data_IF_059384220262
#
_entry.id   IF_059384220262
#
_cell.length_a   1.000
_cell.length_b   1.000
_cell.length_c   1.000
_cell.angle_alpha   90.00
_cell.angle_beta   90.00
_cell.angle_gamma   90.00
#
_symmetry.space_group_name_H-M   'P 1'
#
loop_
_entity.id
_entity.type
_entity.pdbx_description
1 polymer ?
#
# COMPACT_ATOMS: atom_id res chain seq x y z
N UNK A 1 22.89 -3.07 -14.93
CA UNK A 1 23.86 -3.04 -13.92
C UNK A 1 23.49 -1.68 -13.15
N UNK A 2 23.23 -1.56 -12.28
CA UNK A 2 22.87 -0.08 -11.43
C UNK A 2 24.40 1.12 -10.95
N UNK A 3 25.48 0.27 -11.84
CA UNK A 3 26.48 1.13 -11.06
C UNK A 3 27.18 1.01 -10.07
N UNK A 4 28.56 1.36 -9.43
CA UNK A 4 29.13 1.67 -8.34
C UNK A 4 28.14 2.45 -7.41
N UNK A 5 27.91 2.60 -6.44
CA UNK A 5 27.72 3.16 -5.00
C UNK A 5 26.71 4.21 -5.42
N UNK A 6 25.55 3.32 -6.18
CA UNK A 6 24.19 3.82 -6.23
C UNK A 6 23.25 4.16 -5.26
N UNK A 7 23.17 3.83 -3.99
CA UNK A 7 22.90 4.22 -3.07
C UNK A 7 23.84 5.62 -2.54
N UNK A 8 24.80 5.37 -2.15
CA UNK A 8 25.32 6.41 -1.71
C UNK A 8 25.57 7.79 -2.38
N UNK A 9 25.77 7.48 -3.60
CA UNK A 9 25.69 8.74 -4.72
C UNK A 9 24.70 9.83 -4.22
N UNK A 10 23.04 9.03 -4.14
CA UNK A 10 21.54 9.75 -3.90
C UNK A 10 21.19 10.39 -2.39
N UNK A 11 22.66 9.66 -1.46
CA UNK A 11 22.23 10.76 -0.06
C UNK A 11 23.38 11.63 -0.09
N UNK A 12 23.09 12.63 0.48
CA UNK A 12 24.19 13.99 1.08
C UNK A 12 25.18 13.38 2.60
N UNK A 13 26.62 13.07 2.31
CA UNK A 13 27.42 12.88 3.27
C UNK A 13 26.93 11.33 3.82
N UNK A 14 26.90 11.16 5.02
CA UNK A 14 26.29 10.06 6.04
C UNK A 14 24.98 9.89 5.99
N UNK A 15 24.00 11.02 5.62
CA UNK A 15 22.74 10.03 5.98
C UNK A 15 22.01 9.46 6.26
N UNK A 16 22.61 8.54 4.68
CA UNK A 16 22.30 6.71 4.54
C UNK A 16 22.03 5.86 5.98
N UNK A 17 23.09 6.54 7.26
CA UNK A 17 23.26 5.86 8.51
C UNK A 17 22.10 5.96 9.13
N UNK A 18 20.93 6.66 9.21
CA UNK A 18 19.97 6.90 9.47
C UNK A 18 18.94 7.56 8.30
N UNK A 19 19.05 6.84 7.15
CA UNK A 19 18.46 6.48 5.62
C UNK A 19 16.93 5.94 5.89
N UNK A 20 16.56 5.09 7.03
CA UNK A 20 15.44 4.52 6.74
C UNK A 20 15.72 3.07 5.62
N UNK A 21 14.19 3.25 4.88
CA UNK A 21 14.02 1.98 3.82
C UNK A 21 13.79 0.59 4.47
N UNK A 22 13.09 0.77 5.58
CA UNK A 22 12.72 -0.28 6.50
C UNK A 22 11.63 -1.70 5.32
N UNK A 23 11.93 -2.78 6.44
CA UNK A 23 10.96 -4.17 5.08
C UNK A 23 10.50 -4.54 5.79
N UNK A 24 9.10 -4.09 6.76
CA UNK A 24 8.39 -4.53 7.39
C UNK A 24 6.62 -5.24 6.62
N UNK A 25 6.44 -4.98 5.47
CA UNK A 25 5.48 -5.64 3.85
C UNK A 25 5.83 -7.30 4.02
N UNK A 26 5.43 -7.40 2.78
CA UNK A 26 4.78 -8.73 2.52
C UNK A 26 5.97 -9.24 2.01
N UNK A 27 6.60 -10.82 1.46
CA UNK A 27 7.79 -11.08 1.02
C UNK A 27 6.62 -12.25 0.38
N UNK A 28 7.08 -12.26 -0.98
CA UNK A 28 6.92 -13.09 -2.02
C UNK A 28 8.26 -14.00 -2.56
N UNK A 29 7.85 -15.03 -3.32
CA UNK A 29 8.84 -15.97 -3.75
C UNK A 29 8.69 -17.06 -5.19
N UNK A 30 9.56 -16.71 -6.37
CA UNK A 30 9.36 -17.65 -7.54
C UNK A 30 10.81 -18.82 -7.27
N UNK A 31 10.67 -19.97 -7.19
CA UNK A 31 11.15 -21.01 -6.83
C UNK A 31 11.64 -21.44 -8.28
N UNK A 32 11.33 -21.14 -9.52
CA UNK A 32 11.93 -21.24 -10.98
C UNK A 32 12.82 -20.37 -10.61
N UNK A 33 13.11 -19.13 -10.77
CA UNK A 33 13.82 -17.90 -10.81
C UNK A 33 14.69 -18.08 -9.62
N UNK A 34 14.68 -18.72 -8.32
CA UNK A 34 15.31 -18.51 -7.23
C UNK A 34 15.57 -16.82 -6.55
N UNK A 35 14.02 -16.22 -6.58
CA UNK A 35 14.33 -14.89 -6.04
C UNK A 35 13.11 -14.79 -5.33
N UNK A 36 13.78 -14.15 -4.44
CA UNK A 36 12.97 -13.58 -3.33
C UNK A 36 12.00 -11.92 -3.66
N UNK A 37 11.15 -11.28 -3.46
CA UNK A 37 10.79 -9.86 -4.09
C UNK A 37 10.20 -9.36 -2.91
N UNK A 38 10.63 -8.15 -2.18
CA UNK A 38 10.33 -7.76 -1.64
C UNK A 38 9.80 -5.60 -1.69
N UNK A 39 9.63 -5.03 -0.90
CA UNK A 39 9.58 -3.53 -0.81
C UNK A 39 10.26 -3.15 0.59
N UNK A 40 11.24 -1.78 0.06
CA UNK A 40 11.63 -1.33 0.84
C UNK A 40 10.56 0.51 1.38
N UNK A 41 10.97 0.50 2.47
CA UNK A 41 9.86 1.58 2.95
C UNK A 41 10.54 2.83 3.11
N UNK A 42 9.84 4.15 3.79
CA UNK A 42 10.33 5.60 3.25
C UNK A 42 11.91 6.04 3.86
N UNK A 43 12.53 7.02 3.34
CA UNK A 43 13.60 7.33 3.74
C UNK A 43 13.78 8.07 4.99
N UNK A 44 13.23 7.34 6.07
CA UNK A 44 13.12 7.74 7.34
C UNK A 44 12.84 9.28 7.66
N UNK A 45 13.53 10.30 7.84
CA UNK A 45 12.54 11.46 7.98
C UNK A 45 11.32 11.81 7.08
N UNK A 46 10.68 12.05 7.71
CA UNK A 46 9.11 12.95 6.81
C UNK A 46 9.89 14.53 5.80
N UNK A 47 10.91 14.50 6.50
CA UNK A 47 10.79 16.11 5.79
C UNK A 47 12.05 15.97 4.70
N UNK A 48 11.94 16.25 3.31
CA UNK A 48 12.60 16.65 2.29
C UNK A 48 13.93 17.13 2.09
N UNK A 49 13.38 18.06 2.44
CA UNK A 49 14.55 19.23 2.62
C UNK A 49 15.96 18.64 3.36
N UNK A 50 15.52 18.18 4.35
CA UNK A 50 16.89 17.35 5.22
C UNK A 50 17.29 16.47 4.33
N UNK A 51 17.26 15.88 3.63
CA UNK A 51 17.89 15.03 2.84
C UNK A 51 17.73 14.68 1.73
N UNK A 52 18.35 16.06 0.79
CA UNK A 52 18.16 15.96 -0.61
C UNK A 52 18.77 14.93 -1.62
N UNK A 53 18.14 14.61 -2.68
CA UNK A 53 18.80 13.09 -3.36
C UNK A 53 17.92 11.84 -3.72
N UNK A 54 17.90 11.54 -4.60
CA UNK A 54 17.14 10.22 -4.58
C UNK A 54 16.73 9.45 -3.52
N UNK A 55 17.36 9.19 -2.64
CA UNK A 55 17.50 8.33 -1.27
C UNK A 55 17.22 7.00 -1.74
N UNK A 56 18.53 6.58 -2.47
CA UNK A 56 17.97 5.31 -2.87
C UNK A 56 18.71 4.56 -1.97
N UNK A 57 18.63 3.11 -1.55
CA UNK A 57 17.03 2.12 -2.10
C UNK A 57 16.00 2.21 -1.11
N UNK A 58 15.21 3.31 -0.93
CA UNK A 58 14.18 3.31 -0.21
C UNK A 58 13.01 3.01 -1.28
N UNK A 59 12.21 3.01 -1.01
CA UNK A 59 11.07 3.05 -1.80
C UNK A 59 11.06 2.29 -2.88
N UNK A 60 11.28 0.96 -2.80
CA UNK A 60 12.34 -0.08 -3.87
C UNK A 60 11.57 -1.16 -4.25
N UNK A 61 11.33 -1.88 -5.05
CA UNK A 61 10.90 -3.06 -5.07
C UNK A 61 12.86 -4.14 -5.45
N UNK A 62 12.81 -4.74 -4.64
CA UNK A 62 14.14 -6.05 -4.78
C UNK A 62 13.35 -7.00 -5.56
N UNK A 63 14.29 -7.32 -6.49
CA UNK A 63 14.31 -9.37 -6.50
C UNK A 63 15.78 -9.65 -5.96
N UNK A 64 15.76 -10.31 -4.92
CA UNK A 64 17.26 -11.21 -4.38
C UNK A 64 17.50 -12.54 -4.21
N UNK A 65 18.08 -12.99 -4.80
CA UNK A 65 18.59 -14.38 -4.64
C UNK A 65 18.49 -14.71 -2.95
N UNK A 66 17.79 -16.13 -2.58
CA UNK A 66 17.93 -16.23 -1.02
C UNK A 66 19.07 -16.67 -0.62
N UNK A 67 20.26 -17.23 -1.35
CA UNK A 67 21.29 -17.77 -0.74
C UNK A 67 22.46 -16.88 -0.54
N UNK A 68 22.03 -16.27 -1.10
CA UNK A 68 23.06 -15.11 -1.42
C UNK A 68 23.00 -13.59 -0.82
N UNK A 69 22.01 -13.14 -1.09
CA UNK A 69 21.15 -12.07 -0.57
C UNK A 69 21.58 -10.85 -1.57
N UNK A 70 21.90 -11.48 -3.07
CA UNK A 70 22.24 -10.68 -4.18
C UNK A 70 21.23 -10.48 -4.70
N UNK A 71 21.24 -8.91 -4.98
CA UNK A 71 20.06 -8.49 -5.92
C UNK A 71 19.90 -8.98 -7.28
N UNK A 72 19.19 -8.83 -7.94
CA UNK A 72 19.25 -9.53 -9.81
C UNK A 72 18.68 -8.02 -10.35
N UNK A 73 18.22 -7.53 -9.67
CA UNK A 73 17.09 -6.25 -10.20
C UNK A 73 16.73 -5.45 -8.90
N UNK A 74 16.53 -3.91 -9.12
CA UNK A 74 16.11 -3.06 -8.28
C UNK A 74 15.00 -1.98 -8.55
N UNK A 75 13.83 -1.50 -8.35
CA UNK A 75 13.10 -0.47 -9.09
C UNK A 75 12.46 0.00 -7.94
N UNK A 76 13.08 1.91 -7.79
CA UNK A 76 12.75 2.72 -7.12
C UNK A 76 11.29 3.51 -7.43
N UNK A 77 10.38 3.32 -6.92
CA UNK A 77 8.86 3.62 -7.62
C UNK A 77 8.47 5.10 -6.90
N UNK A 78 8.89 5.40 -5.88
CA UNK A 78 9.05 6.95 -5.16
C UNK A 78 10.31 7.48 -4.66
N UNK A 79 11.34 7.98 -5.80
CA UNK A 79 12.26 8.36 -5.38
C UNK A 79 11.89 9.63 -4.86
N UNK A 80 13.27 10.49 -4.24
CA UNK A 80 13.17 11.39 -3.25
C UNK A 80 11.60 11.49 -2.43
N UNK A 81 11.22 10.75 -1.52
CA UNK A 81 10.05 10.89 -1.01
C UNK A 81 9.52 11.78 -0.28
N UNK A 82 7.83 12.33 -0.25
CA UNK A 82 7.99 13.40 0.22
C UNK A 82 6.73 13.75 1.03
N UNK A 83 6.39 12.06 1.38
CA UNK A 83 4.59 12.22 1.82
C UNK A 83 4.47 10.73 2.66
N UNK A 84 6.06 9.90 3.25
CA UNK A 84 6.08 8.64 3.80
C UNK A 84 5.08 7.28 3.01
N UNK A 85 5.43 7.43 1.26
CA UNK A 85 5.42 6.20 0.83
C UNK A 85 5.50 5.24 0.94
N UNK A 86 5.78 4.52 1.95
CA UNK A 86 6.37 3.55 2.14
C UNK A 86 5.84 2.28 0.87
N UNK A 87 7.02 1.84 0.90
CA UNK A 87 6.85 0.94 -0.57
C UNK A 87 6.81 -0.15 -0.08
N UNK A 88 6.20 -0.90 0.61
CA UNK A 88 6.51 -2.22 1.48
C UNK A 88 5.20 -3.36 1.33
N UNK A 89 4.70 -2.90 0.36
CA UNK A 89 3.19 -3.77 0.08
C UNK A 89 3.35 -4.96 -0.70
N UNK A 90 2.52 -5.79 -0.67
CA UNK A 90 2.75 -7.39 -1.70
C UNK A 90 3.41 -7.22 -3.01
N UNK A 91 3.96 -8.05 -3.15
CA UNK A 91 4.64 -8.32 -4.70
C UNK A 91 3.89 -9.93 -5.21
N UNK A 92 2.36 -9.67 -5.87
CA UNK A 92 1.83 -10.67 -6.13
C UNK A 92 2.45 -10.93 -7.36
N UNK A 93 3.41 -12.56 -7.72
CA UNK A 93 3.50 -13.36 -8.57
C UNK A 93 2.42 -13.74 -9.31
N UNK A 94 2.15 -13.34 -10.36
CA UNK A 94 1.34 -14.19 -11.73
C UNK A 94 1.91 -14.32 -12.65
N UNK A 95 1.30 -15.79 -13.45
CA UNK A 95 2.05 -15.82 -15.08
C UNK A 95 0.63 -15.46 -16.21
N UNK A 96 0.87 -14.33 -16.58
CA UNK A 96 -0.56 -13.96 -17.41
C UNK A 96 0.15 -13.51 -18.95
N UNK A 97 -0.90 -13.26 -19.99
CA UNK A 97 -0.42 -12.79 -21.40
C UNK A 97 -0.46 -11.57 -21.32
N UNK A 98 0.39 -10.59 -21.39
CA UNK A 98 0.40 -9.22 -21.88
C UNK A 98 1.07 -8.67 -23.32
N UNK A 99 0.51 -8.18 -24.00
CA UNK A 99 0.64 -7.90 -25.42
C UNK A 99 0.55 -8.86 -26.29
N UNK A 100 0.02 -9.96 -25.79
CA UNK A 100 0.33 -11.20 -26.46
C UNK A 100 1.41 -12.09 -25.84
N UNK A 101 2.24 -11.96 -25.36
CA UNK A 101 3.15 -12.69 -24.90
C UNK A 101 2.77 -13.06 -23.68
N UNK A 102 3.18 -14.66 -23.11
CA UNK A 102 3.33 -14.63 -21.68
C UNK A 102 4.60 -14.34 -21.39
N UNK A 103 4.34 -13.94 -19.64
CA UNK A 103 5.29 -13.45 -19.20
C UNK A 103 5.02 -14.10 -17.90
N UNK A 104 6.30 -13.87 -17.39
CA UNK A 104 6.34 -13.85 -15.84
C UNK A 104 6.37 -12.63 -14.91
N UNK A 105 5.17 -12.13 -14.66
CA UNK A 105 5.05 -10.77 -13.99
C UNK A 105 4.72 -10.70 -12.65
N UNK A 106 4.87 -9.62 -11.97
CA UNK A 106 4.88 -9.18 -10.16
C UNK A 106 4.04 -7.92 -10.41
N UNK A 107 3.09 -7.84 -9.97
CA UNK A 107 1.98 -6.87 -9.40
C UNK A 107 1.85 -6.49 -8.23
N UNK A 108 1.91 -4.94 -8.00
CA UNK A 108 2.15 -4.46 -7.01
C UNK A 108 1.44 -3.20 -6.96
N UNK A 109 0.65 -2.83 -5.46
CA UNK A 109 -0.25 -1.95 -5.01
C UNK A 109 0.14 -1.21 -3.83
N UNK A 110 1.21 -0.04 -4.63
CA UNK A 110 2.15 0.82 -3.55
C UNK A 110 1.21 1.60 -3.25
N UNK A 111 1.53 2.43 -1.91
CA UNK A 111 1.23 3.56 -1.49
C UNK A 111 0.81 4.90 -1.31
N UNK A 112 1.82 5.12 -2.62
CA UNK A 112 1.50 6.48 -4.26
C UNK A 112 0.20 6.38 -4.25
N UNK A 113 -0.33 5.02 -4.73
CA UNK A 113 -1.88 5.64 -5.37
C UNK A 113 -1.08 5.12 -6.57
N UNK A 114 -0.30 4.27 -7.04
CA UNK A 114 0.18 3.93 -8.49
C UNK A 114 0.29 1.98 -8.57
N UNK A 115 -0.53 1.25 -9.30
CA UNK A 115 -0.28 -0.50 -9.01
C UNK A 115 0.39 -0.42 -10.43
N UNK A 116 1.40 -1.31 -10.42
CA UNK A 116 2.93 -1.32 -11.15
C UNK A 116 2.90 -2.72 -11.49
N UNK A 117 3.25 -3.17 -12.88
CA UNK A 117 2.69 -4.83 -13.02
C UNK A 117 4.28 -4.67 -13.96
N UNK A 118 5.27 -5.21 -12.99
CA UNK A 118 7.03 -5.79 -14.03
C UNK A 118 6.79 -7.45 -14.15
N UNK A 119 7.76 -7.41 -15.37
CA UNK A 119 8.43 -8.55 -15.36
C UNK A 119 9.50 -8.99 -14.29
N UNK A 120 8.89 -10.34 -13.73
CA UNK A 120 9.40 -10.18 -12.30
C UNK A 120 11.04 -10.87 -12.70
N UNK A 121 11.39 -11.47 -13.36
CA UNK A 121 12.66 -11.80 -14.26
C UNK A 121 13.40 -10.91 -14.34
N UNK A 122 13.20 -9.78 -15.18
CA UNK A 122 13.85 -8.63 -15.83
C UNK A 122 13.81 -7.61 -15.17
N UNK A 123 13.15 -7.47 -14.26
CA UNK A 123 12.71 -5.70 -13.81
C UNK A 123 11.74 -4.29 -14.54
N UNK A 124 11.54 -5.67 -15.86
CA UNK A 124 11.02 -4.16 -16.85
C UNK A 124 9.55 -3.92 -16.30
N UNK A 125 9.67 -2.78 -16.01
CA UNK A 125 7.92 -2.01 -15.51
C UNK A 125 7.54 -2.01 -17.09
N UNK A 126 6.44 -2.56 -16.93
CA UNK A 126 5.33 -2.77 -18.10
C UNK A 126 3.84 -2.29 -18.14
N UNK A 127 3.26 -1.73 -16.52
CA UNK A 127 2.35 -0.72 -16.87
C UNK A 127 2.59 -0.29 -14.67
N UNK A 128 2.01 1.13 -14.89
CA UNK A 128 2.36 1.93 -13.53
C UNK A 128 0.74 2.87 -13.87
N UNK A 129 -0.46 2.49 -13.72
CA UNK A 129 -1.58 3.51 -13.57
C UNK A 129 -1.81 3.80 -12.36
N UNK A 130 -2.65 4.68 -12.31
CA UNK A 130 -3.29 5.16 -10.74
C UNK A 130 -4.76 4.27 -10.72
N UNK A 131 -4.63 3.47 -9.79
CA UNK A 131 -5.72 2.29 -8.76
C UNK A 131 -6.33 3.58 -7.89
N UNK A 132 -6.48 4.60 -7.70
CA UNK A 132 -7.50 5.42 -7.37
C UNK A 132 -7.34 6.97 -8.21
N UNK A 133 -8.45 7.02 -8.68
CA UNK A 133 -8.66 8.53 -9.57
C UNK A 133 -8.45 9.35 -8.52
N UNK A 134 -8.43 9.73 -7.34
CA UNK A 134 -7.83 11.18 -6.95
C UNK A 134 -6.72 11.18 -6.39
N UNK A 135 -5.75 10.13 -6.82
CA UNK A 135 -4.34 10.59 -6.75
C UNK A 135 -4.00 11.40 -7.53
N UNK A 136 -2.77 12.60 -6.86
CA UNK A 136 -2.92 13.78 -7.47
C UNK A 136 -1.54 14.50 -7.02
N UNK A 137 -0.56 13.65 -6.26
CA UNK A 137 0.45 14.19 -6.18
C UNK A 137 1.57 13.97 -7.23
N UNK A 138 1.46 13.01 -8.13
CA UNK A 138 2.45 12.76 -9.42
C UNK A 138 1.07 12.99 -10.96
N UNK A 139 1.62 13.30 -12.16
CA UNK A 139 0.79 13.13 -13.44
C UNK A 139 0.82 11.79 -13.79
N UNK A 140 1.65 10.85 -13.27
CA UNK A 140 1.36 9.83 -13.55
C UNK A 140 3.24 9.04 -13.97
N UNK A 141 3.91 7.95 -14.74
CA UNK A 141 5.22 7.51 -14.42
C UNK A 141 5.42 7.75 -15.86
N UNK A 142 6.71 8.48 -16.41
CA UNK A 142 7.32 8.74 -17.52
C UNK A 142 7.32 7.05 -18.18
N UNK A 143 6.89 6.60 -19.33
CA UNK A 143 6.69 5.08 -19.58
C UNK A 143 7.40 5.21 -20.96
N UNK A 144 8.17 6.31 -21.45
CA UNK A 144 8.69 6.17 -22.61
C UNK A 144 10.49 6.36 -22.18
N UNK A 145 10.60 4.94 -22.60
CA UNK A 145 11.88 4.16 -22.72
C UNK A 145 12.85 5.13 -22.86
N UNK A 146 13.24 6.02 -23.80
CA UNK A 146 14.00 6.83 -24.31
C UNK A 146 14.16 8.36 -23.82
N UNK A 147 13.30 8.51 -22.59
CA UNK A 147 13.41 9.23 -21.74
C UNK A 147 14.54 9.33 -21.00
N UNK A 148 15.09 10.58 -20.43
CA UNK A 148 16.20 10.20 -19.74
C UNK A 148 15.61 10.68 -18.05
N UNK A 149 13.85 10.45 -17.71
CA UNK A 149 12.93 10.42 -16.71
C UNK A 149 12.54 8.82 -16.50
N UNK A 150 12.54 8.21 -17.68
CA UNK A 150 11.98 6.87 -17.65
C UNK A 150 11.93 5.59 -16.56
N UNK A 151 10.53 5.72 -16.32
CA UNK A 151 10.30 4.91 -15.20
C UNK A 151 9.97 5.51 -13.85
N UNK A 152 10.13 7.26 -13.42
CA UNK A 152 10.01 8.00 -12.80
C UNK A 152 8.56 8.60 -12.51
N UNK A 153 7.79 8.72 -11.07
CA UNK A 153 6.75 9.65 -11.38
C UNK A 153 6.99 10.84 -11.60
N UNK A 154 6.21 11.28 -12.32
CA UNK A 154 5.94 12.71 -12.48
C UNK A 154 5.26 13.85 -11.35
N UNK A 155 6.14 14.71 -10.31
CA UNK A 155 6.02 15.33 -9.20
C UNK A 155 5.33 16.39 -9.79
N UNK A 156 3.72 16.20 -9.01
CA UNK A 156 3.36 17.93 -9.47
C UNK A 156 3.39 18.90 -8.33
N UNK A 157 4.08 19.93 -8.71
CA UNK A 157 4.59 20.71 -7.82
C UNK A 157 3.64 21.24 -6.70
N UNK A 158 2.30 21.57 -6.94
CA UNK A 158 1.73 22.16 -6.31
C UNK A 158 0.96 21.24 -5.16
N UNK A 159 1.89 20.15 -4.96
CA UNK A 159 1.34 18.72 -4.38
C UNK A 159 2.69 18.24 -3.58
N UNK A 160 3.64 18.72 -3.82
CA UNK A 160 4.89 18.66 -3.87
C UNK A 160 5.47 18.78 -2.07
N UNK A 161 5.98 18.10 -1.24
CA UNK A 161 6.16 19.00 0.43
C UNK A 161 7.56 19.52 0.48
N UNK A 162 8.59 19.66 -0.40
CA UNK A 162 9.73 19.99 -0.50
C UNK A 162 9.96 21.32 0.03
N UNK A 163 9.04 21.86 0.29
CA UNK A 163 9.13 23.49 1.02
C UNK A 163 8.76 23.00 2.41
N UNK A 164 9.66 23.03 3.45
CA UNK A 164 9.38 23.01 5.09
C UNK A 164 8.53 24.32 5.16
N UNK A 165 8.57 24.04 6.36
CA UNK A 165 7.55 25.51 7.29
C UNK A 165 6.70 25.78 6.51
N UNK A 166 5.63 24.90 5.64
CA UNK A 166 4.13 25.67 4.87
C UNK A 166 3.90 24.07 4.85
N UNK A 167 2.21 24.20 5.18
CA UNK A 167 1.09 23.46 4.91
C UNK A 167 0.73 22.89 3.63
N UNK A 168 1.22 22.06 3.39
CA UNK A 168 0.93 21.88 1.73
C UNK A 168 -0.71 20.92 2.09
N UNK A 169 -1.55 21.89 1.14
CA UNK A 169 -2.82 20.62 1.46
C UNK A 169 -3.26 19.88 -0.19
N UNK A 170 -4.20 19.56 0.84
CA UNK A 170 -5.28 18.61 -0.37
C UNK A 170 -4.41 17.60 -1.21
N UNK A 171 -3.55 16.46 -0.50
CA UNK A 171 -2.46 16.03 -1.32
C UNK A 171 -3.22 14.50 -0.72
N UNK A 172 -3.20 13.96 -2.23
CA UNK A 172 -3.92 12.90 -2.20
C UNK A 172 -3.26 11.50 -2.93
N UNK A 173 -2.89 10.44 -2.46
CA UNK A 173 -3.08 9.64 -1.35
C UNK A 173 -2.89 10.45 0.05
N UNK A 174 -2.93 10.57 1.11
CA UNK A 174 -2.31 10.43 2.75
C UNK A 174 -1.30 9.64 2.72
N UNK A 175 -0.22 9.72 3.94
CA UNK A 175 0.79 8.72 4.49
C UNK A 175 0.58 7.54 4.09
N UNK A 176 -0.45 7.04 4.62
CA UNK A 176 -1.04 5.85 4.65
C UNK A 176 -1.44 5.29 3.19
N UNK A 177 -1.17 5.90 2.55
CA UNK A 177 -1.38 5.36 0.81
C UNK A 177 -3.02 5.26 0.29
N UNK A 178 -2.88 4.90 -0.73
CA UNK A 178 -4.31 4.61 -1.49
C UNK A 178 -4.27 2.94 -0.85
N UNK A 179 -3.46 2.64 -0.38
CA UNK A 179 -3.01 0.94 0.58
C UNK A 179 -2.34 0.88 1.31
N UNK A 180 -2.51 0.78 2.76
CA UNK A 180 -1.50 0.27 3.66
C UNK A 180 -1.13 -1.11 3.50
N UNK A 181 -0.50 -1.56 4.66
CA UNK A 181 -0.38 -3.67 4.51
C UNK A 181 -1.19 -4.41 4.70
N UNK A 182 -2.58 -3.92 4.30
CA UNK A 182 -3.40 -5.04 4.10
C UNK A 182 -3.14 -5.37 2.48
N UNK A 183 -3.15 -7.29 2.37
CA UNK A 183 -3.14 -7.74 1.10
C UNK A 183 -3.59 -7.57 0.35
N UNK A 184 -3.69 -7.48 -1.07
CA UNK A 184 -4.66 -7.89 -1.85
C UNK A 184 -4.51 -9.31 -2.45
N UNK A 185 -6.03 -9.86 -3.16
CA UNK A 185 -6.06 -11.08 -3.63
C UNK A 185 -5.61 -11.17 -5.18
N UNK A 186 -5.62 -12.12 -5.84
CA UNK A 186 -5.71 -12.15 -7.18
C UNK A 186 -6.43 -13.73 -7.29
N UNK A 187 -7.51 -13.83 -8.77
CA UNK A 187 -8.18 -14.97 -8.87
C UNK A 187 -7.32 -15.39 -10.54
N UNK A 188 -6.53 -16.71 -10.33
CA UNK A 188 -6.39 -17.00 -12.11
C UNK A 188 -7.66 -17.48 -12.63
N UNK A 189 -8.88 -17.50 -12.25
CA UNK A 189 -9.68 -17.87 -13.09
C UNK A 189 -10.38 -16.24 -13.62
N UNK A 190 -10.09 -15.55 -12.70
CA UNK A 190 -10.73 -14.33 -13.63
C UNK A 190 -9.98 -13.37 -14.35
N UNK A 191 -8.33 -13.67 -14.08
CA UNK A 191 -7.24 -12.75 -13.88
C UNK A 191 -7.49 -11.29 -13.84
N UNK A 192 -8.37 -11.03 -12.91
CA UNK A 192 -8.09 -10.00 -11.88
C UNK A 192 -7.73 -9.87 -10.41
N UNK A 193 -7.25 -8.58 -9.90
CA UNK A 193 -6.18 -8.62 -8.60
C UNK A 193 -7.96 -7.73 -7.91
N UNK A 194 -7.97 -8.21 -6.52
CA UNK A 194 -9.05 -7.48 -5.66
C UNK A 194 -8.63 -6.65 -4.45
N UNK A 195 -8.73 -5.49 -4.10
CA UNK A 195 -7.66 -4.79 -3.72
C UNK A 195 -8.23 -3.81 -2.73
N UNK A 196 -7.97 -3.91 -1.50
CA UNK A 196 -8.54 -3.33 -0.14
C UNK A 196 -7.69 -1.74 -0.66
N UNK A 197 -8.59 -1.14 -0.85
CA UNK A 197 -8.19 0.41 -0.85
C UNK A 197 -8.56 1.50 0.35
N UNK A 198 -7.66 2.37 0.24
CA UNK A 198 -7.86 3.85 1.13
C UNK A 198 -8.64 4.73 0.18
N UNK A 199 -9.02 5.61 0.57
CA UNK A 199 -9.51 6.95 0.00
C UNK A 199 -9.67 7.84 0.72
N UNK A 200 -8.14 8.72 0.94
CA UNK A 200 -8.17 9.53 2.21
C UNK A 200 -6.73 10.16 1.61
N UNK A 201 -7.21 11.48 1.98
CA UNK A 201 -5.99 12.67 1.90
C UNK A 201 -5.61 13.59 2.85
N UNK A 202 -4.61 14.36 2.68
CA UNK A 202 -3.88 15.43 3.99
C UNK A 202 -3.57 16.75 3.33
N UNK A 203 -3.30 17.14 4.35
CA UNK A 203 -2.58 18.37 4.70
C UNK A 203 -1.37 17.82 5.61
N UNK A 204 -0.47 18.44 5.16
CA UNK A 204 0.92 18.32 5.57
C UNK A 204 2.06 18.84 5.30
N UNK A 205 2.31 19.24 6.57
CA UNK A 205 3.59 20.44 6.77
C UNK A 205 5.04 20.11 7.80
N UNK A 206 6.03 19.81 6.49
CA UNK A 206 7.42 19.33 6.88
C UNK A 206 8.07 20.55 7.64
N UNK A 207 8.82 19.78 8.97
CA UNK A 207 9.93 20.88 9.49
C UNK A 207 10.62 20.15 10.31
N UNK A 208 11.95 20.91 10.28
CA UNK A 208 12.77 20.17 10.56
C UNK A 208 13.51 19.30 12.15
N UNK A 209 14.25 18.60 11.81
CA UNK A 209 13.93 17.66 12.95
C UNK A 209 15.52 17.34 13.45
N UNK A 210 15.94 16.85 14.70
CA UNK A 210 17.66 16.54 14.80
C UNK A 210 16.99 14.96 14.98
N UNK A 211 17.97 13.90 14.75
CA UNK A 211 18.55 12.74 15.20
C UNK A 211 18.56 12.56 16.17
N UNK A 212 17.74 11.79 17.36
CA UNK A 212 18.42 11.09 18.75
C UNK A 212 17.85 9.66 18.63
N UNK A 213 18.68 8.72 19.34
CA UNK A 213 18.82 7.35 18.82
C UNK A 213 17.83 6.87 20.29
N UNK A 214 16.64 6.11 19.73
CA UNK A 214 15.52 6.05 20.57
C UNK A 214 14.45 6.44 20.47
N UNK A 215 14.65 7.78 19.61
CA UNK A 215 13.74 8.88 19.69
C UNK A 215 13.09 8.79 18.13
N UNK A 216 11.18 9.01 17.90
CA UNK A 216 10.65 9.22 16.82
C UNK A 216 11.74 10.60 16.05
N UNK A 217 11.81 9.94 14.76
CA UNK A 217 12.70 11.31 13.95
C UNK A 217 11.83 11.14 12.29
N UNK A 218 10.46 11.39 12.82
CA UNK A 218 9.15 11.97 11.89
C UNK A 218 9.64 13.81 11.39
N UNK A 219 9.60 14.59 11.92
CA UNK A 219 9.69 15.84 10.66
C UNK A 219 8.32 16.44 10.21
N UNK A 220 7.25 16.26 10.50
CA UNK A 220 6.23 16.46 9.91
C UNK A 220 5.07 16.51 10.80
N UNK A 221 3.94 17.11 10.93
CA UNK A 221 2.49 17.43 10.90
C UNK A 221 1.42 16.92 9.99
N UNK A 222 0.58 16.06 10.48
CA UNK A 222 -0.22 16.28 9.40
C UNK A 222 -1.80 16.35 9.52
N UNK A 223 -2.70 15.91 8.44
CA UNK A 223 -4.34 15.95 9.12
C UNK A 223 -4.71 15.43 7.48
N UNK A 224 -5.67 14.15 8.07
CA UNK A 224 -6.26 13.47 7.44
C UNK A 224 -8.13 13.39 7.27
N UNK A 225 -8.75 13.35 5.73
CA UNK A 225 -9.52 13.53 5.73
C UNK A 225 -10.09 13.18 4.42
N UNK A 226 -11.28 12.63 4.03
CA UNK A 226 -11.80 11.87 2.74
C UNK A 226 -11.67 12.95 1.84
N UNK A 227 -11.33 12.75 0.25
CA UNK A 227 -11.27 13.66 -0.32
C UNK A 227 -12.54 14.21 -0.32
N UNK A 228 -12.15 15.20 -1.08
CA UNK A 228 -12.83 16.80 -1.52
C UNK A 228 -14.51 16.70 -1.88
N UNK A 229 -15.25 16.68 -1.33
CA UNK A 229 -16.86 16.23 -2.16
C UNK A 229 -17.31 14.53 -1.68
N UNK A 230 -16.26 13.83 -0.93
CA UNK A 230 -16.80 12.82 -0.83
C UNK A 230 -17.03 12.49 0.92
N UNK A 231 -17.46 11.91 1.52
CA UNK A 231 -17.91 11.72 2.70
C UNK A 231 -17.05 9.73 3.03
N UNK A 232 -16.66 9.26 2.00
CA UNK A 232 -16.16 7.36 2.06
C UNK A 232 -15.25 7.96 2.14
N UNK A 233 -14.30 6.56 3.16
CA UNK A 233 -12.48 6.43 2.86
C UNK A 233 -11.70 5.17 2.82
N UNK A 234 -12.73 4.62 1.95
CA UNK A 234 -12.46 3.18 1.14
C UNK A 234 -13.30 2.91 -0.09
N UNK A 235 -12.11 1.82 -0.73
CA UNK A 235 -12.81 1.13 -1.83
C UNK A 235 -12.30 -0.09 -1.37
N UNK A 236 -13.27 -1.03 -2.06
CA UNK A 236 -12.60 -2.53 -2.42
C UNK A 236 -12.93 -2.50 -3.91
N UNK A 237 -11.94 -2.68 -4.68
CA UNK A 237 -11.90 -2.57 -6.58
C UNK A 237 -11.36 -4.27 -6.70
N UNK A 238 -11.74 -4.34 -7.67
CA UNK A 238 -10.80 -4.68 -8.73
C UNK A 238 -10.41 -4.58 -9.95
N UNK A 239 -9.15 -4.94 -10.16
CA UNK A 239 -7.81 -4.25 -10.86
C UNK A 239 -7.37 -5.21 -12.01
N UNK A 240 -7.35 -4.90 -13.47
CA UNK A 240 -6.91 -5.49 -14.36
C UNK A 240 -5.24 -5.24 -14.44
N UNK A 241 -4.32 -6.22 -13.78
CA UNK A 241 -2.93 -5.92 -13.73
C UNK A 241 -2.11 -5.54 -15.46
N UNK A 242 -2.95 -6.41 -16.70
CA UNK A 242 -2.50 -6.14 -17.46
C UNK A 242 -2.79 -4.72 -18.39
N UNK A 243 -4.17 -3.87 -17.85
CA UNK A 243 -4.05 -3.01 -19.05
C UNK A 243 -4.24 -1.55 -17.80
N UNK A 244 -3.83 -1.86 -16.46
CA UNK A 244 -3.90 -0.69 -15.58
C UNK A 244 -5.62 0.37 -15.51
N UNK A 245 -6.28 -0.79 -15.21
CA UNK A 245 -7.53 -0.49 -15.24
C UNK A 245 -8.25 -0.68 -13.71
N UNK A 246 -9.19 -0.08 -13.29
CA UNK A 246 -10.07 -0.39 -12.34
C UNK A 246 -11.14 -1.14 -13.10
N UNK A 247 -11.97 -2.29 -12.69
CA UNK A 247 -12.56 -2.86 -13.36
C UNK A 247 -14.36 -3.06 -12.20
N UNK A 248 -14.49 -3.07 -11.62
CA UNK A 248 -15.40 -2.21 -10.51
C UNK A 248 -15.01 -1.73 -9.28
N UNK A 249 -15.64 -0.89 -8.19
CA UNK A 249 -15.69 -0.94 -7.32
C UNK A 249 -16.66 -0.05 -6.25
N UNK A 250 -16.74 -1.37 -4.98
CA UNK A 250 -17.31 -1.02 -4.01
C UNK A 250 -16.78 0.13 -3.30
N UNK A 251 -17.72 1.32 -2.40
CA UNK A 251 -17.33 2.50 -1.92
C UNK A 251 -17.54 1.89 -0.02
N UNK A 252 -16.68 1.79 0.38
CA UNK A 252 -17.01 1.51 1.84
C UNK A 252 -16.36 2.95 2.58
N UNK A 253 -17.43 3.16 3.55
CA UNK A 253 -17.61 4.14 4.64
C UNK A 253 -16.31 4.45 5.25
N UNK A 254 -15.25 3.35 5.59
CA UNK A 254 -13.64 3.73 5.92
C UNK A 254 -13.17 2.85 5.12
N UNK A 255 -12.09 3.04 5.59
CA UNK A 255 -10.75 2.68 4.30
C UNK A 255 -10.96 1.25 5.01
N UNK A 256 -10.70 0.06 3.60
CA UNK A 256 -10.56 -0.96 3.89
C UNK A 256 -8.75 -1.45 4.28
N UNK A 257 -9.18 -2.35 5.60
CA UNK A 257 -7.81 -2.56 6.27
C UNK A 257 -7.10 -3.57 6.14
N UNK A 258 -7.95 -4.73 5.93
CA UNK A 258 -8.03 -5.88 5.77
C UNK A 258 -7.65 -6.56 4.63
N UNK A 259 -6.62 -7.68 5.04
CA UNK A 259 -6.25 -8.80 3.59
C UNK A 259 -7.52 -9.17 3.04
N UNK A 260 -7.59 -9.16 1.74
CA UNK A 260 -8.46 -9.63 0.62
C UNK A 260 -8.22 -11.69 0.59
N UNK A 261 -9.20 -12.54 0.66
CA UNK A 261 -8.99 -13.65 0.24
C UNK A 261 -9.91 -13.53 -1.13
N UNK A 262 -9.31 -14.07 -2.29
CA UNK A 262 -10.22 -14.92 -3.48
C UNK A 262 -10.07 -16.71 -3.35
N UNK A 263 -11.82 -16.99 -4.15
CA UNK A 263 -11.37 -19.00 -3.85
C UNK A 263 -12.34 -18.75 -5.03
N UNK A 264 -11.66 -20.56 -5.64
CA UNK A 264 -12.08 -20.93 -6.56
C UNK A 264 -13.88 -20.72 -6.99
N UNK A 265 -14.60 -20.40 -5.90
CA UNK A 265 -15.90 -20.47 -5.34
C UNK A 265 -16.59 -19.15 -6.41
N UNK A 266 -15.72 -18.31 -6.99
CA UNK A 266 -16.26 -17.07 -8.03
C UNK A 266 -16.38 -16.15 -6.62
N UNK A 267 -15.69 -15.90 -5.37
CA UNK A 267 -16.38 -15.19 -4.31
C UNK A 267 -14.65 -14.85 -4.02
N UNK A 268 -14.63 -13.44 -3.33
CA UNK A 268 -13.77 -12.14 -2.88
C UNK A 268 -14.09 -12.39 -1.33
N UNK A 269 -13.75 -12.56 0.04
CA UNK A 269 -13.30 -12.19 1.00
C UNK A 269 -12.49 -10.60 1.39
N UNK A 270 -13.78 -10.20 2.60
CA UNK A 270 -12.48 -8.92 2.65
C UNK A 270 -13.50 -8.22 4.17
N UNK A 271 -12.64 -7.58 5.56
CA UNK A 271 -13.26 -7.18 6.62
C UNK A 271 -13.39 -5.58 6.50
N UNK A 272 -14.40 -4.96 7.21
CA UNK A 272 -14.10 -3.75 7.12
C UNK A 272 -14.02 -3.02 8.28
N UNK A 273 -13.44 -2.22 8.86
CA UNK A 273 -13.22 -1.41 9.78
C UNK A 273 -14.55 -1.19 10.91
N UNK A 274 -15.68 -1.12 10.55
CA UNK A 274 -16.52 -0.97 11.34
C UNK A 274 -17.23 -2.82 11.71
N UNK A 275 -15.99 -3.65 10.78
CA UNK A 275 -16.26 -4.74 12.01
C UNK A 275 -16.97 -6.22 11.27
N UNK A 276 -17.67 -5.58 9.71
CA UNK A 276 -17.88 -6.78 8.57
C UNK A 276 -17.33 -7.48 8.27
N UNK A 277 -17.65 -8.78 8.16
CA UNK A 277 -16.33 -9.71 7.00
C UNK A 277 -17.73 -9.83 6.14
N UNK A 278 -17.16 -9.38 4.78
CA UNK A 278 -18.04 -9.65 3.46
C UNK A 278 -17.44 -10.43 2.21
N UNK A 279 -18.26 -10.79 1.57
CA UNK A 279 -18.71 -11.66 0.75
C UNK A 279 -18.90 -10.62 -0.63
N UNK A 280 -17.68 -10.71 -1.74
CA UNK A 280 -18.42 -10.09 -2.94
C UNK A 280 -18.72 -11.04 -4.16
N UNK A 281 -19.07 -10.50 -5.15
CA UNK A 281 -18.99 -12.13 -6.77
C UNK A 281 -17.56 -11.34 -7.04
N UNK A 282 -16.86 -12.10 -7.83
CA UNK A 282 -15.21 -11.73 -8.07
C UNK A 282 -15.53 -11.03 -9.28
N UNK A 283 -16.67 -11.37 -10.27
CA UNK A 283 -16.21 -10.55 -11.40
C UNK A 283 -17.23 -9.09 -11.19
N UNK A 284 -18.16 -8.92 -10.53
CA UNK A 284 -19.26 -8.07 -10.76
C UNK A 284 -19.12 -6.79 -8.87
N UNK A 285 -18.47 -7.28 -8.53
CA UNK A 285 -18.31 -6.77 -6.90
C UNK A 285 -19.63 -6.65 -6.42
N UNK A 286 -20.65 -7.35 -6.79
CA UNK A 286 -22.51 -7.68 -5.66
C UNK A 286 -21.52 -8.34 -4.32
N UNK A 287 -22.28 -7.66 -3.34
CA UNK A 287 -21.93 -8.04 -1.95
C UNK A 287 -22.86 -9.07 -2.08
N UNK A 288 -22.68 -10.50 -1.68
CA UNK A 288 -22.93 -11.72 -1.29
C UNK A 288 -23.59 -12.17 0.29
N UNK A 289 -22.46 -11.86 0.34
CA UNK A 289 -22.96 -12.10 2.33
C UNK A 289 -21.99 -10.78 3.42
N UNK A 290 -22.53 -10.65 4.40
CA UNK A 290 -22.03 -9.54 5.52
C UNK A 290 -22.53 -10.33 6.64
N UNK A 291 -21.63 -9.98 7.62
CA UNK A 291 -21.73 -10.51 8.78
C UNK A 291 -20.86 -9.53 9.89
N UNK A 292 -21.52 -9.24 10.99
CA UNK A 292 -20.77 -8.17 12.06
C UNK A 292 -20.29 -8.88 12.83
N UNK A 293 -18.50 -9.03 12.74
CA UNK A 293 -17.90 -9.67 13.96
C UNK A 293 -17.53 -8.53 15.15
N UNK A 294 -17.40 -9.00 16.34
CA UNK A 294 -17.20 -8.43 17.46
C UNK A 294 -16.51 -6.89 17.62
N UNK A 295 -15.44 -6.84 16.73
CA UNK A 295 -14.51 -5.39 16.20
C UNK A 295 -14.20 -5.23 15.10
N UNK A 296 -13.80 -4.53 14.75
CA UNK A 296 -13.45 -4.14 12.99
C UNK A 296 -12.16 -4.82 12.47
N UNK A 297 -11.82 -5.06 11.62
CA UNK A 297 -10.95 -6.17 10.96
C UNK A 297 -9.87 -5.37 9.88
N UNK A 298 -8.66 -6.13 10.63
CA UNK A 298 -7.33 -5.34 9.95
C UNK A 298 -6.36 -6.55 10.12
N UNK A 299 -6.60 -7.79 10.22
CA UNK A 299 -6.39 -8.85 9.76
C UNK A 299 -6.57 -9.59 8.48
N UNK A 300 -6.16 -10.64 7.94
CA UNK A 300 -6.52 -10.90 6.58
C UNK A 300 -7.14 -12.29 6.84
N UNK A 301 -9.12 -12.48 6.02
CA UNK A 301 -9.39 -13.32 5.82
C UNK A 301 -8.35 -14.77 5.39
N UNK A 302 -8.72 -15.78 5.46
CA UNK A 302 -8.18 -16.70 5.54
C UNK A 302 -8.94 -18.32 5.43
N UNK A 303 -8.91 -19.16 5.15
CA UNK A 303 -9.36 -20.56 4.42
C UNK A 303 -8.57 -22.13 4.81
N UNK A 304 -9.87 -22.67 5.35
CA UNK A 304 -9.32 -23.77 5.30
C UNK A 304 -10.03 -25.54 5.45
N UNK A 305 -9.54 -26.03 5.37
CA UNK A 305 -10.39 -27.64 5.14
C UNK A 305 -10.47 -28.51 6.39
N UNK A 306 -11.05 -29.02 7.11
CA UNK A 306 -11.19 -29.51 8.48
C UNK A 306 -12.71 -31.02 8.05
N UNK A 307 -12.11 -32.20 7.99
CA UNK A 307 -12.93 -33.34 8.34
C UNK A 307 -14.36 -33.08 6.63
N UNK A 308 -13.22 -32.37 5.68
CA UNK A 308 -14.44 -32.42 4.35
C UNK A 308 -14.69 -31.31 4.05
N UNK A 309 -14.77 -30.35 5.21
CA UNK A 309 -15.66 -29.05 5.25
C UNK A 309 -14.52 -27.68 5.42
N UNK A 310 -15.22 -27.15 4.37
CA UNK A 310 -14.12 -25.64 4.35
C UNK A 310 -15.07 -24.89 5.37
N UNK A 311 -14.02 -24.02 5.97
CA UNK A 311 -14.31 -22.89 6.83
C UNK A 311 -13.28 -21.90 6.08
N UNK A 312 -13.69 -20.27 6.90
CA UNK A 312 -13.55 -19.35 6.70
C UNK A 312 -13.17 -18.69 7.98
N UNK A 313 -12.26 -18.14 8.51
CA UNK A 313 -11.60 -17.40 9.41
C UNK A 313 -11.11 -16.26 9.46
N UNK A 314 -11.19 -14.94 10.58
CA UNK A 314 -10.89 -14.00 10.24
C UNK A 314 -10.56 -13.72 11.82
N UNK A 315 -9.71 -13.24 12.02
CA UNK A 315 -9.52 -11.78 13.41
C UNK A 315 -10.13 -11.08 13.51
N UNK A 316 -10.90 -10.70 14.61
CA UNK A 316 -11.49 -9.45 15.06
C UNK A 316 -10.44 -8.19 16.30
N UNK A 317 -10.34 -7.22 16.04
CA UNK A 317 -9.31 -6.42 16.75
C UNK A 317 -8.76 -5.11 16.14
N UNK A 318 -9.82 -3.97 16.01
CA UNK A 318 -9.23 -2.66 15.36
C UNK A 318 -8.34 -2.45 15.88
N UNK A 319 -7.22 -1.60 15.11
CA UNK A 319 -6.08 -1.45 15.57
C UNK A 319 -5.29 -0.77 14.14
N UNK A 320 -4.11 -1.15 14.03
CA UNK A 320 -3.38 -0.59 13.05
C UNK A 320 -3.17 1.51 13.20
N UNK A 321 -2.94 1.61 12.22
CA UNK A 321 -2.50 3.10 11.91
C UNK A 321 -4.24 3.82 12.20
N UNK A 322 -5.31 3.15 11.04
CA UNK A 322 -6.25 3.89 11.36
C UNK A 322 -7.12 3.51 12.25
N UNK A 323 -7.37 2.52 13.21
CA UNK A 323 -7.55 2.13 14.47
C UNK A 323 -6.32 2.81 15.79
N UNK A 324 -5.62 3.64 15.44
CA UNK A 324 -4.67 4.06 16.34
C UNK A 324 -5.73 5.22 17.56
N UNK A 325 -6.54 6.05 17.17
CA UNK A 325 -7.12 6.48 18.23
C UNK A 325 -7.84 5.63 19.46
N UNK A 326 -8.53 4.24 18.79
CA UNK A 326 -8.99 3.91 19.82
C UNK A 326 -7.96 3.13 20.47
N UNK A 327 -7.00 2.42 19.78
CA UNK A 327 -5.87 1.24 20.40
C UNK A 327 -4.73 2.25 21.50
N UNK A 328 -4.57 3.26 21.15
CA UNK A 328 -3.61 4.04 22.20
C UNK A 328 -4.40 5.22 22.85
N UNK A 329 -6.17 5.72 23.04
CA UNK A 329 -6.65 6.14 23.54
C UNK A 329 -6.53 7.82 23.60
N UNK A 330 -6.21 8.31 22.00
CA UNK A 330 -5.86 9.01 21.39
C UNK A 330 -7.15 10.05 21.13
N UNK A 331 -6.97 11.63 21.52
CA UNK A 331 -8.13 12.67 21.46
C UNK A 331 -7.86 13.63 20.60
N UNK A 332 -6.41 13.91 20.58
CA UNK A 332 -6.25 14.90 19.37
C UNK A 332 -6.21 14.95 17.96
N UNK A 333 -7.10 15.20 17.26
CA UNK A 333 -7.11 15.22 15.83
C UNK A 333 -5.64 14.95 14.81
N UNK A 334 -4.78 15.67 15.46
CA UNK A 334 -3.27 15.51 15.23
C UNK A 334 -2.80 14.61 15.35
N UNK A 335 -2.69 14.09 16.90
CA UNK A 335 -2.17 13.18 16.86
C UNK A 335 -2.27 11.78 16.18
N UNK A 336 -0.99 10.94 16.37
CA UNK A 336 -1.53 9.55 15.57
C UNK A 336 -0.42 10.08 14.18
N UNK A 337 -0.33 11.46 13.88
CA UNK A 337 0.33 11.43 12.66
C UNK A 337 -1.32 11.79 11.85
N UNK A 338 -2.29 12.59 12.33
CA UNK A 338 -3.47 13.12 11.34
C UNK A 338 -4.77 11.76 11.41
N UNK A 339 -4.16 10.23 11.74
CA UNK A 339 -5.03 9.63 11.44
C UNK A 339 -6.54 9.59 12.27
N UNK A 340 -5.92 9.76 13.77
CA UNK A 340 -6.85 10.39 15.11
C UNK A 340 -8.02 11.54 14.45
N UNK A 341 -8.11 11.74 13.83
CA UNK A 341 -8.77 13.00 13.35
C UNK A 341 -9.79 12.25 12.02
N UNK A 342 -8.64 11.76 11.48
CA UNK A 342 -9.31 11.32 9.83
C UNK A 342 -10.69 10.05 10.08
N UNK A 343 -9.97 9.38 11.52
CA UNK A 343 -11.01 7.98 11.98
C UNK A 343 -11.33 8.52 12.54
N UNK A 344 -11.77 9.42 13.55
CA UNK A 344 -12.33 10.33 14.56
C UNK A 344 -13.92 9.17 14.70
N UNK A 345 -14.43 8.74 13.53
CA UNK A 345 -16.31 8.59 13.80
C UNK A 345 -16.24 7.01 13.70
N UNK A 346 -15.09 6.39 13.48
CA UNK A 346 -14.68 4.87 14.13
C UNK A 346 -15.27 4.60 15.47
N UNK A 347 -15.13 5.02 16.91
CA UNK A 347 -15.14 5.09 17.91
C UNK A 347 -16.76 4.16 18.04
N UNK A 348 -17.68 4.98 16.86
CA UNK A 348 -18.68 4.94 17.07
C UNK A 348 -19.47 3.49 15.96
N UNK A 349 -18.76 2.48 15.67
CA UNK A 349 -18.99 1.69 15.31
C UNK A 349 -18.47 0.15 15.57
N UNK A 350 -17.51 0.35 16.33
CA UNK A 350 -16.38 -0.75 16.78
C UNK A 350 -15.73 -0.19 18.08
N UNK A 351 -15.22 -1.32 18.91
CA UNK A 351 -14.28 -0.88 20.29
C UNK A 351 -13.01 -2.08 20.28
N UNK A 352 -12.10 -1.95 20.45
CA UNK A 352 -10.81 -2.83 20.86
C UNK A 352 -11.65 -4.17 20.64
N UNK A 353 -10.69 -5.34 20.76
CA UNK A 353 -10.86 -6.39 20.40
C UNK A 353 -9.88 -7.36 20.29
N UNK A 354 -10.24 -8.85 20.06
CA UNK A 354 -9.21 -10.43 20.48
C UNK A 354 -9.63 -11.34 19.94
N UNK A 355 -10.65 -11.36 19.21
CA UNK A 355 -11.20 -12.76 18.82
C UNK A 355 -10.88 -13.09 17.36
N UNK A 356 -10.96 -14.52 16.97
CA UNK A 356 -11.50 -15.51 16.04
C UNK A 356 -12.59 -15.72 15.80
N UNK A 357 -13.14 -15.64 14.41
CA UNK A 357 -14.35 -15.91 13.84
C UNK A 357 -13.94 -16.77 13.30
N UNK A 358 -14.80 -17.82 13.14
CA UNK A 358 -15.24 -18.92 12.10
C UNK A 358 -16.24 -19.55 11.59
N UNK A 359 -16.70 -19.29 10.26
CA UNK A 359 -17.59 -19.94 9.72
C UNK A 359 -17.37 -20.98 8.45
N UNK A 360 -18.53 -21.67 8.12
CA UNK A 360 -18.60 -22.42 7.72
C UNK A 360 -20.40 -22.64 7.20
N UNK A 361 -21.05 -23.55 5.75
CA UNK A 361 -22.24 -23.91 5.57
C UNK A 361 -22.54 -24.86 6.56
N UNK A 362 -23.67 -25.15 6.62
CA UNK A 362 -24.38 -25.77 7.86
C UNK A 362 -24.21 -27.35 7.70
#
# INVERSE_FOLDING_TARGET
PIGKDSSLKTWQGDQWKTGGGCTWGWISYDPQLNLIYYGSGNPSTWNPSQRPGDNKWSMTIFARNPDTGMAKWVYQMTPHDEWDYDGVNEMILTDQQIGGQARKLLTHFDRNGLGYTLDRDSGELLVAEKFDPKVNWTSGVDMNKSSPTYGRPKVVPEYSTEKQDVNHKGICPAALGSKDEQPAAYSPDTGLFYVPTNHVCMDYEPFRVSYTAGQPYVGATLSMYPPPGESHMGNFIAWDGKTGKIVWSVKEQFSVWSGALATAGGVVFYGTLEGYLKAVDAKTGKELYKFKTPSGIIGNVTTYEHGGKQYIAILSGVGGWAGIGLAAGLTDPTAGLGAVGGYAALRNYTSLGGQLTVFALP
#
